data_IF_097689109565
#
_entry.id   IF_097689109565
#
_cell.length_a   1.000
_cell.length_b   1.000
_cell.length_c   1.000
_cell.angle_alpha   90.00
_cell.angle_beta   90.00
_cell.angle_gamma   90.00
#
_symmetry.space_group_name_H-M   'P 1'
#
loop_
_entity.id
_entity.type
_entity.pdbx_description
1 polymer ?
#
# COMPACT_ATOMS: atom_id res chain seq x y z
N UNK A 1 18.65 0.47 -21.68
CA UNK A 1 19.41 -0.14 -19.93
C UNK A 1 18.62 -0.76 -19.08
N UNK A 2 18.97 -1.92 -18.67
CA UNK A 2 18.03 -2.50 -17.68
C UNK A 2 18.52 -1.88 -16.15
N UNK A 3 16.68 -1.01 -16.03
CA UNK A 3 16.89 -0.11 -14.64
C UNK A 3 17.17 -1.07 -13.34
N UNK A 4 17.80 -0.34 -12.62
CA UNK A 4 18.04 -1.33 -11.71
C UNK A 4 17.04 -1.76 -10.58
N UNK A 5 16.84 -3.09 -9.86
CA UNK A 5 15.25 -2.82 -9.00
C UNK A 5 15.23 -1.72 -7.79
N UNK A 6 16.58 -1.40 -7.08
CA UNK A 6 16.59 -0.42 -6.59
C UNK A 6 16.00 1.00 -7.36
N UNK A 7 16.65 1.19 -8.37
CA UNK A 7 16.06 2.47 -8.64
C UNK A 7 14.43 2.42 -8.88
N UNK A 8 14.22 1.34 -9.72
CA UNK A 8 12.36 1.22 -9.89
C UNK A 8 11.76 1.67 -8.92
N UNK A 9 12.11 0.52 -7.42
CA UNK A 9 11.01 0.98 -6.01
C UNK A 9 11.72 2.31 -5.50
N UNK A 10 12.85 2.82 -5.83
CA UNK A 10 12.91 4.42 -5.03
C UNK A 10 12.26 5.26 -6.15
N UNK A 11 11.50 5.26 -7.25
CA UNK A 11 11.18 5.87 -8.17
C UNK A 11 10.11 6.52 -7.37
N UNK A 12 9.12 5.71 -6.65
CA UNK A 12 7.94 6.20 -5.47
C UNK A 12 8.65 7.42 -4.90
N UNK A 13 7.28 8.37 -4.65
CA UNK A 13 7.92 9.70 -3.65
C UNK A 13 7.24 9.25 -2.18
N UNK A 14 7.74 9.06 -1.25
CA UNK A 14 7.91 8.97 0.40
C UNK A 14 6.15 9.15 0.59
N UNK A 15 5.91 8.61 1.54
CA UNK A 15 5.07 9.28 2.59
C UNK A 15 5.73 9.93 3.73
N UNK A 16 5.75 11.12 4.13
CA UNK A 16 6.07 11.61 5.23
C UNK A 16 4.57 11.20 6.36
N UNK A 17 4.59 11.36 7.34
CA UNK A 17 4.37 10.95 8.56
C UNK A 17 4.96 11.51 9.96
N UNK A 18 3.66 12.58 10.84
CA UNK A 18 4.49 12.91 12.22
C UNK A 18 4.01 11.68 12.75
N UNK A 19 5.27 11.19 13.58
CA UNK A 19 5.60 10.36 14.65
C UNK A 19 5.90 11.06 16.50
N UNK A 20 4.10 11.11 17.00
CA UNK A 20 3.94 11.69 18.45
C UNK A 20 4.50 11.05 19.23
N UNK A 21 4.47 9.64 19.29
CA UNK A 21 4.98 9.00 19.92
C UNK A 21 6.81 8.32 20.76
N UNK A 22 6.82 8.66 19.12
CA UNK A 22 8.64 8.81 18.80
C UNK A 22 9.07 10.11 19.61
N UNK A 23 8.21 10.81 19.36
CA UNK A 23 8.54 12.39 19.98
C UNK A 23 8.77 12.96 21.42
N UNK A 24 7.22 11.94 22.00
CA UNK A 24 7.18 12.52 23.39
C UNK A 24 8.59 11.04 23.92
N UNK A 25 9.02 10.26 22.89
CA UNK A 25 10.30 9.28 24.13
C UNK A 25 11.17 9.75 23.98
N UNK A 26 11.47 11.11 22.79
CA UNK A 26 12.78 12.06 22.90
C UNK A 26 13.56 11.54 21.57
N UNK A 27 13.15 10.71 20.88
CA UNK A 27 13.76 9.82 19.68
C UNK A 27 14.49 11.35 18.61
N UNK A 28 13.63 12.53 18.59
CA UNK A 28 14.06 13.48 17.73
C UNK A 28 14.75 14.50 18.53
N UNK A 29 15.83 14.73 17.79
CA UNK A 29 16.58 16.05 18.86
C UNK A 29 16.34 17.39 18.08
N UNK A 30 15.58 17.68 16.71
CA UNK A 30 15.28 18.73 16.54
C UNK A 30 14.36 18.57 16.05
N UNK A 31 13.21 20.08 15.83
CA UNK A 31 12.23 20.62 15.34
C UNK A 31 10.82 19.66 14.71
N UNK A 32 12.02 18.77 13.69
CA UNK A 32 11.42 17.86 12.55
C UNK A 32 11.19 16.51 13.20
N UNK A 33 9.67 16.24 13.64
CA UNK A 33 8.87 14.83 13.86
C UNK A 33 8.33 13.84 13.19
N UNK A 34 8.81 13.91 11.91
CA UNK A 34 8.09 13.52 10.72
C UNK A 34 9.36 12.27 10.30
N UNK A 35 9.08 11.01 10.34
CA UNK A 35 9.59 9.93 9.43
C UNK A 35 9.04 9.87 8.11
N UNK A 36 9.81 9.55 7.50
CA UNK A 36 9.74 9.06 5.64
C UNK A 36 9.36 7.07 5.37
N UNK A 37 8.51 6.74 5.03
CA UNK A 37 8.11 5.60 4.57
C UNK A 37 7.96 5.37 2.84
N UNK A 38 9.20 4.27 2.72
CA UNK A 38 9.17 4.15 1.22
C UNK A 38 8.49 3.07 0.55
N UNK A 39 9.00 3.21 -0.49
CA UNK A 39 8.13 1.64 -1.29
C UNK A 39 9.17 0.24 -1.34
N UNK A 40 10.41 1.06 -1.27
CA UNK A 40 11.52 -0.43 -0.40
C UNK A 40 11.29 -1.13 1.16
N UNK A 41 10.74 0.03 1.45
CA UNK A 41 10.12 -0.40 3.42
C UNK A 41 8.97 -1.57 2.67
N UNK A 42 8.30 -0.91 2.34
CA UNK A 42 6.99 -1.94 1.83
C UNK A 42 7.44 -3.21 1.31
N UNK A 43 8.43 -3.10 0.12
CA UNK A 43 9.13 -4.02 -0.21
C UNK A 43 9.83 -4.94 0.42
N UNK A 44 10.55 -4.31 1.71
CA UNK A 44 11.02 -5.71 2.77
C UNK A 44 10.30 -5.90 3.69
N UNK A 45 9.19 -5.40 3.87
CA UNK A 45 8.34 -5.68 4.96
C UNK A 45 7.60 -7.16 4.04
N UNK A 46 6.94 -7.19 2.72
CA UNK A 46 6.83 -8.11 2.08
C UNK A 46 7.43 -8.89 1.48
N UNK A 47 9.04 -8.81 1.62
CA UNK A 47 9.73 -9.59 0.90
C UNK A 47 10.09 -9.58 -0.36
N UNK A 48 8.76 -9.05 -1.15
CA UNK A 48 9.17 -8.57 -2.64
C UNK A 48 8.15 -7.97 -3.29
N UNK A 49 8.29 -7.26 -4.12
CA UNK A 49 8.22 -6.60 -5.46
C UNK A 49 6.84 -6.92 -6.19
N UNK A 50 5.62 -7.22 -5.93
CA UNK A 50 4.57 -7.32 -6.75
C UNK A 50 3.29 -5.83 -7.03
N UNK A 51 2.39 -6.34 -7.86
CA UNK A 51 1.94 -5.16 -8.25
C UNK A 51 0.48 -5.24 -6.76
N UNK A 52 0.45 -6.17 -6.32
CA UNK A 52 -0.43 -5.71 -4.82
C UNK A 52 0.46 -4.70 -3.95
N UNK A 53 1.37 -5.15 -3.30
CA UNK A 53 2.87 -3.95 -2.56
C UNK A 53 2.53 -3.13 -3.22
N UNK A 54 2.81 -3.05 -4.35
CA UNK A 54 3.36 -0.87 -4.88
C UNK A 54 1.66 -0.44 -5.15
N UNK A 55 0.35 -1.34 -5.59
CA UNK A 55 -1.00 -0.68 -5.37
C UNK A 55 -1.04 -0.36 -4.09
N UNK A 56 -0.74 -1.41 -3.08
CA UNK A 56 -1.60 -1.01 -1.15
C UNK A 56 -0.06 0.41 -0.93
N UNK A 57 0.99 0.56 -1.23
CA UNK A 57 1.40 1.44 -0.84
C UNK A 57 1.12 2.90 -1.95
N UNK A 58 0.87 2.81 -2.83
CA UNK A 58 0.18 3.89 -3.98
C UNK A 58 -1.03 4.43 -3.08
N UNK A 59 -2.19 3.33 -3.22
CA UNK A 59 -3.32 3.62 -2.46
C UNK A 59 -3.21 4.51 -1.34
N UNK A 60 -2.33 3.75 -0.40
CA UNK A 60 -2.38 4.48 0.92
C UNK A 60 -1.75 5.97 0.65
N UNK A 61 -0.57 6.30 0.17
CA UNK A 61 -0.37 7.71 -0.22
C UNK A 61 -1.25 8.18 -1.11
N UNK A 62 -2.16 7.86 -1.67
CA UNK A 62 -3.32 8.94 -1.99
C UNK A 62 -4.45 9.06 -0.97
N UNK A 63 -4.77 8.04 -0.50
CA UNK A 63 -5.58 7.97 0.47
C UNK A 63 -5.11 9.03 1.41
N UNK A 64 -3.78 9.45 1.86
CA UNK A 64 -3.60 10.45 3.20
C UNK A 64 -3.76 11.87 2.31
N UNK A 65 -2.96 11.92 1.03
CA UNK A 65 -3.07 13.13 0.60
C UNK A 65 -4.46 13.37 0.57
N UNK A 66 -5.27 12.95 0.11
CA UNK A 66 -6.90 12.97 0.27
C UNK A 66 -7.43 13.60 1.45
N UNK A 67 -7.02 12.59 2.34
CA UNK A 67 -7.29 12.25 3.77
C UNK A 67 -6.92 14.00 4.59
N UNK A 68 -6.08 14.30 4.11
CA UNK A 68 -5.28 15.63 5.13
C UNK A 68 -4.79 16.80 4.32
N UNK A 69 -4.92 16.58 3.09
CA UNK A 69 -4.72 17.57 2.21
C UNK A 69 -3.37 18.22 2.29
N UNK A 70 -2.90 19.33 2.48
CA UNK A 70 -1.60 20.05 2.68
C UNK A 70 -1.31 19.67 4.18
N UNK A 71 -1.85 19.00 5.09
CA UNK A 71 -1.30 18.85 6.38
C UNK A 71 -0.42 17.41 6.38
N UNK A 72 0.44 17.21 6.93
CA UNK A 72 1.17 16.05 7.45
C UNK A 72 0.36 15.15 7.88
N UNK A 73 0.21 13.80 7.54
CA UNK A 73 -0.63 12.95 8.39
C UNK A 73 -0.11 12.32 9.76
N UNK A 74 -0.61 12.12 11.07
CA UNK A 74 -0.30 11.43 12.02
C UNK A 74 -0.14 10.48 12.48
N UNK A 75 0.92 9.57 12.33
CA UNK A 75 1.05 8.09 12.43
C UNK A 75 0.08 7.62 14.25
N UNK A 76 -0.56 6.72 13.65
CA UNK A 76 -1.71 6.26 14.69
C UNK A 76 -3.14 7.08 15.25
N UNK A 77 -3.23 7.79 14.27
CA UNK A 77 -4.69 9.11 14.18
C UNK A 77 -5.48 8.40 12.97
N UNK A 78 -5.01 7.12 12.68
CA UNK A 78 -5.78 6.73 11.19
C UNK A 78 -6.23 5.45 11.72
N UNK A 79 -7.27 5.14 11.28
CA UNK A 79 -8.15 3.76 11.37
C UNK A 79 -7.86 3.38 9.75
N UNK A 80 -7.24 2.01 9.81
CA UNK A 80 -7.99 1.33 8.48
C UNK A 80 -8.82 0.17 8.51
N UNK A 81 -9.92 0.33 7.76
CA UNK A 81 -11.04 -1.02 7.68
C UNK A 81 -10.63 -1.44 6.39
N UNK A 82 -10.44 -2.77 6.33
CA UNK A 82 -10.62 -3.69 5.17
C UNK A 82 -11.65 -4.27 4.82
N UNK A 83 -12.65 -4.18 3.73
CA UNK A 83 -13.37 -4.78 3.20
C UNK A 83 -13.69 -6.06 2.67
N UNK A 84 -12.97 -6.70 3.79
CA UNK A 84 -12.52 -8.20 3.64
C UNK A 84 -12.18 -8.89 4.47
N UNK A 85 -12.02 -10.13 4.25
CA UNK A 85 -11.31 -10.83 5.62
C UNK A 85 -9.90 -11.15 5.17
N UNK A 86 -9.28 -11.14 6.06
CA UNK A 86 -7.53 -11.65 6.12
C UNK A 86 -7.02 -12.37 5.70
N UNK A 87 -7.65 -13.39 5.06
CA UNK A 87 -7.14 -14.44 3.89
C UNK A 87 -8.34 -14.62 2.90
N UNK A 88 -8.61 -13.41 2.61
CA UNK A 88 -9.35 -13.24 1.26
C UNK A 88 -8.35 -12.37 0.39
N UNK A 89 -8.08 -13.15 -0.49
CA UNK A 89 -7.20 -12.72 -1.66
C UNK A 89 -6.02 -11.60 -1.02
N UNK A 90 -6.41 -10.39 -1.80
CA UNK A 90 -4.96 -9.59 -0.95
C UNK A 90 -5.19 -8.57 -0.01
N UNK A 91 -6.29 -9.04 0.49
CA UNK A 91 -6.63 -7.59 1.96
C UNK A 91 -5.59 -8.09 2.96
N UNK A 92 -5.10 -9.05 3.09
CA UNK A 92 -4.41 -9.22 4.20
C UNK A 92 -2.98 -9.03 3.97
N UNK A 93 -2.56 -9.14 2.72
CA UNK A 93 -0.65 -8.55 2.45
C UNK A 93 -0.94 -6.91 2.43
N UNK A 94 -2.38 -6.34 1.48
CA UNK A 94 -2.20 -4.84 1.46
C UNK A 94 -2.67 -4.29 3.22
N UNK A 95 -3.38 -4.81 3.88
CA UNK A 95 -3.70 -4.43 5.33
C UNK A 95 -2.01 -4.14 6.04
N UNK A 96 -1.48 -5.49 5.98
CA UNK A 96 0.09 -4.88 6.56
C UNK A 96 0.92 -4.04 5.94
N UNK A 97 0.57 -3.72 4.71
CA UNK A 97 1.76 -2.40 4.10
C UNK A 97 0.70 -1.09 4.34
N UNK A 98 -0.28 -0.78 4.76
CA UNK A 98 -1.13 -0.09 5.21
C UNK A 98 -0.77 0.36 6.50
N UNK A 99 -0.80 -0.87 7.80
CA UNK A 99 -1.15 -1.12 8.69
C UNK A 99 0.76 -0.73 9.09
N UNK A 100 2.00 -0.80 8.54
CA UNK A 100 2.83 -0.44 8.64
C UNK A 100 3.34 1.05 8.73
N UNK A 101 2.66 1.76 7.23
CA UNK A 101 3.24 3.09 7.25
C UNK A 101 2.37 3.99 8.12
N UNK A 102 0.92 3.81 8.42
CA UNK A 102 -0.12 4.27 9.16
C UNK A 102 -0.27 4.34 10.58
N UNK A 103 0.61 3.24 11.18
CA UNK A 103 0.28 2.13 12.21
C UNK A 103 -1.06 2.45 12.85
N UNK A 104 -1.96 1.95 11.98
CA UNK A 104 -2.94 1.41 12.21
C UNK A 104 -3.07 -0.45 12.05
N UNK A 105 -2.45 -0.74 13.94
CA UNK A 105 -2.24 -2.12 13.99
C UNK A 105 -3.77 -2.87 14.21
N UNK A 106 -3.85 -4.36 14.02
CA UNK A 106 -4.91 -4.98 14.53
C UNK A 106 -4.92 -4.98 16.36
N UNK A 107 -5.85 -6.03 16.81
CA UNK A 107 -5.39 -6.58 18.20
C UNK A 107 -4.26 -6.63 18.88
N UNK A 108 -2.87 -6.98 17.64
CA UNK A 108 -1.74 -7.37 18.86
C UNK A 108 -0.58 -5.61 18.73
N UNK A 109 -1.71 -4.82 18.08
CA UNK A 109 -0.78 -3.26 17.99
C UNK A 109 -0.55 -2.90 19.99
N UNK A 110 0.45 -1.81 19.53
CA UNK A 110 0.61 -1.27 20.87
C UNK A 110 -0.72 -0.74 21.34
N UNK A 111 -0.45 -1.08 22.94
CA UNK A 111 -1.94 -0.31 23.88
C UNK A 111 -2.00 1.24 23.87
N UNK A 112 -0.51 1.80 23.79
CA UNK A 112 -0.55 2.84 24.22
C UNK A 112 0.25 3.16 25.82
N UNK A 113 0.33 4.70 26.41
CA UNK A 113 0.82 4.89 27.06
C UNK A 113 -0.36 5.78 27.90
N UNK A 114 -1.23 5.01 28.80
CA UNK A 114 -2.12 5.30 29.43
C UNK A 114 -3.23 6.21 27.99
N UNK A 115 -4.14 7.04 27.75
CA UNK A 115 -5.02 6.97 27.11
C UNK A 115 -4.13 7.57 25.40
N UNK A 116 -3.00 7.71 25.28
CA UNK A 116 -2.11 8.31 24.51
C UNK A 116 -1.69 7.30 23.64
N UNK A 117 -1.47 7.89 22.35
CA UNK A 117 -0.24 7.12 21.10
C UNK A 117 -0.44 5.16 21.07
N UNK A 118 -2.38 5.11 21.24
CA UNK A 118 -2.61 4.01 21.05
C UNK A 118 -2.90 3.40 19.35
N UNK A 119 -2.49 2.59 19.09
CA UNK A 119 -2.40 1.83 17.75
C UNK A 119 -3.08 0.64 18.07
N UNK A 120 -3.43 -0.27 18.89
CA UNK A 120 -4.05 -1.32 18.78
C UNK A 120 -5.75 -1.32 18.31
N UNK A 121 -6.23 -1.85 17.42
CA UNK A 121 -7.60 -1.90 16.87
C UNK A 121 -7.78 -1.14 16.07
N UNK A 122 -6.96 -0.41 15.52
CA UNK A 122 -6.91 0.50 14.33
C UNK A 122 -7.32 0.33 13.05
N UNK A 123 -6.06 -0.92 12.89
CA UNK A 123 -6.51 -2.33 11.96
C UNK A 123 -7.84 -3.01 12.02
N UNK A 124 -9.07 -3.24 11.37
CA UNK A 124 -9.97 -4.13 11.39
C UNK A 124 -10.51 -4.80 9.66
N UNK A 125 -11.25 -5.84 10.29
CA UNK A 125 -11.57 -5.97 9.05
C UNK A 125 -13.14 -6.74 8.88
N UNK A 126 -13.70 -6.21 8.23
CA UNK A 126 -15.03 -6.96 7.79
C UNK A 126 -15.63 -7.20 6.71
N UNK A 127 -16.97 -8.01 6.62
CA UNK A 127 -17.09 -8.63 5.51
C UNK A 127 -18.02 -8.06 5.14
N UNK A 128 -17.32 -6.52 4.67
CA UNK A 128 -18.75 -5.69 3.65
C UNK A 128 -18.61 -5.61 2.41
N UNK A 129 -20.08 -5.85 1.85
CA UNK A 129 -20.36 -5.90 0.59
C UNK A 129 -19.23 -5.16 -0.51
N UNK A 130 -17.89 -6.15 -0.85
CA UNK A 130 -16.92 -5.72 -1.96
C UNK A 130 -17.33 -5.13 -3.29
N UNK A 131 -18.97 -6.00 -3.60
CA UNK A 131 -19.89 -4.88 -4.44
C UNK A 131 -19.43 -5.26 -5.91
N UNK A 132 -18.37 -5.06 -6.22
CA UNK A 132 -17.83 -5.15 -7.95
C UNK A 132 -16.33 -5.25 -8.04
N UNK A 133 -15.80 -6.40 -7.08
CA UNK A 133 -14.49 -7.76 -7.43
C UNK A 133 -13.45 -6.34 -7.06
N UNK A 134 -13.63 -5.25 -6.64
CA UNK A 134 -12.79 -4.26 -5.99
C UNK A 134 -12.03 -4.29 -4.55
N UNK A 135 -10.78 -4.09 -4.21
CA UNK A 135 -10.27 -4.70 -3.03
C UNK A 135 -10.11 -2.97 -2.33
N UNK A 136 -11.28 -3.33 -1.34
CA UNK A 136 -11.70 -1.94 -1.18
C UNK A 136 -11.29 -1.83 0.39
N UNK A 137 -10.92 -0.21 1.07
CA UNK A 137 -10.22 -0.12 2.26
C UNK A 137 -11.17 1.07 2.61
N UNK A 138 -11.64 1.48 4.04
CA UNK A 138 -12.06 2.78 4.50
C UNK A 138 -10.87 3.30 5.52
N UNK A 139 -10.35 4.20 5.37
CA UNK A 139 -9.45 5.38 5.67
C UNK A 139 -10.47 5.97 6.86
N UNK A 140 -9.90 6.47 7.99
CA UNK A 140 -10.51 7.43 8.64
C UNK A 140 -9.55 7.89 9.46
N UNK A 141 -9.89 9.15 9.48
CA UNK A 141 -9.28 10.08 10.89
C UNK A 141 -9.86 10.01 12.03
N UNK A 142 -8.81 9.42 13.15
CA UNK A 142 -9.13 9.42 14.31
C UNK A 142 -9.03 10.40 15.44
N UNK A 143 -8.56 11.82 14.99
CA UNK A 143 -8.58 13.00 15.57
C UNK A 143 -9.94 13.88 15.48
N UNK A 144 -10.12 14.68 16.09
CA UNK A 144 -11.76 15.99 16.31
C UNK A 144 -12.00 15.91 14.78
N UNK A 145 -11.34 15.71 13.98
CA UNK A 145 -12.16 15.70 12.62
C UNK A 145 -12.83 14.72 11.79
N UNK A 146 -12.44 13.56 11.95
CA UNK A 146 -13.63 12.39 12.01
C UNK A 146 -13.63 12.53 10.75
N UNK A 147 -13.19 13.21 9.59
CA UNK A 147 -13.10 12.66 8.01
C UNK A 147 -12.71 11.24 7.71
N UNK A 148 -13.36 10.40 6.87
CA UNK A 148 -13.76 9.58 6.22
C UNK A 148 -13.45 9.36 4.85
N UNK A 149 -13.12 8.21 4.09
CA UNK A 149 -12.77 7.80 2.75
C UNK A 149 -12.42 6.36 2.61
N UNK A 150 -13.26 6.21 1.12
CA UNK A 150 -13.34 5.18 0.43
C UNK A 150 -12.39 4.33 -0.28
N UNK A 151 -11.50 3.90 -0.11
CA UNK A 151 -10.34 4.08 -1.16
C UNK A 151 -10.81 2.35 -1.82
N UNK A 152 -10.65 2.59 -3.35
CA UNK A 152 -11.56 1.34 -3.92
C UNK A 152 -9.82 0.99 -5.18
N UNK A 153 -9.24 0.01 -5.18
CA UNK A 153 -8.22 -0.44 -6.13
C UNK A 153 -8.89 -1.79 -6.91
N UNK A 154 -8.79 -1.61 -8.41
CA UNK A 154 -9.53 -2.10 -9.32
C UNK A 154 -8.37 -3.18 -10.29
N UNK A 155 -7.74 -3.99 -9.88
CA UNK A 155 -6.61 -4.71 -10.52
C UNK A 155 -6.84 -5.00 -12.33
N UNK A 156 -8.01 -5.18 -12.71
CA UNK A 156 -8.25 -5.19 -14.38
C UNK A 156 -7.90 -3.99 -14.64
N UNK A 157 -7.82 -2.62 -14.04
CA UNK A 157 -7.62 -1.24 -14.51
C UNK A 157 -5.73 -1.05 -14.34
N UNK A 158 -5.48 -1.60 -13.74
CA UNK A 158 -3.88 -1.48 -13.84
C UNK A 158 -3.25 -1.61 -15.42
N UNK A 159 -2.74 -0.50 -15.82
CA UNK A 159 -2.14 -0.06 -17.00
C UNK A 159 -1.12 -1.35 -17.50
N UNK A 160 -1.44 -1.95 -17.87
CA UNK A 160 -0.93 -3.12 -18.74
C UNK A 160 -1.17 -3.57 -19.76
N UNK A 161 -0.90 -3.42 -21.14
CA UNK A 161 -1.62 -3.92 -22.43
C UNK A 161 -1.99 -5.72 -22.37
N UNK A 162 -3.14 -5.84 -23.04
CA UNK A 162 -3.50 -7.14 -22.49
C UNK A 162 -2.99 -8.34 -23.10
N UNK A 163 -2.49 -8.27 -24.50
CA UNK A 163 -1.61 -9.48 -24.80
C UNK A 163 -0.79 -9.13 -23.87
N UNK A 164 0.22 -8.27 -23.94
CA UNK A 164 1.30 -8.62 -22.43
C UNK A 164 0.67 -9.03 -21.47
N UNK A 165 -0.19 -8.45 -20.54
CA UNK A 165 -1.02 -9.44 -19.36
C UNK A 165 -1.41 -10.71 -20.17
N UNK A 166 -1.64 -11.26 -20.93
CA UNK A 166 -2.15 -12.53 -21.63
C UNK A 166 -0.68 -13.73 -21.59
N UNK A 167 0.53 -12.86 -22.06
CA UNK A 167 2.00 -13.64 -22.36
C UNK A 167 2.40 -13.78 -20.69
N UNK A 168 2.57 -12.68 -20.13
CA UNK A 168 2.55 -13.17 -18.68
C UNK A 168 2.09 -13.88 -17.68
N UNK A 169 0.82 -13.85 -17.78
CA UNK A 169 -0.02 -14.91 -16.85
C UNK A 169 0.86 -16.47 -17.74
N UNK A 170 0.55 -16.40 -18.95
CA UNK A 170 1.00 -18.02 -19.19
C UNK A 170 2.60 -18.01 -19.07
N UNK A 171 3.38 -17.27 -19.20
CA UNK A 171 5.01 -17.28 -18.47
C UNK A 171 5.02 -17.50 -17.41
N UNK A 172 4.25 -17.07 -16.59
CA UNK A 172 4.06 -17.49 -15.16
C UNK A 172 4.01 -19.07 -14.55
N UNK A 173 3.10 -19.39 -15.44
CA UNK A 173 1.91 -20.62 -14.97
C UNK A 173 3.53 -21.71 -15.58
N UNK A 174 4.03 -21.79 -16.82
CA UNK A 174 5.37 -22.22 -17.40
C UNK A 174 6.84 -22.27 -16.52
N UNK A 175 7.13 -20.75 -15.84
CA UNK A 175 8.19 -20.63 -14.83
C UNK A 175 7.71 -21.40 -13.67
N UNK A 176 6.69 -21.33 -13.13
CA UNK A 176 6.28 -21.89 -12.02
C UNK A 176 5.91 -23.25 -12.05
N UNK A 177 5.76 -23.92 -12.83
CA UNK A 177 5.45 -25.32 -13.27
C UNK A 177 7.17 -25.60 -13.52
N UNK A 178 8.52 -25.18 -13.70
CA UNK A 178 9.25 -25.26 -13.88
C UNK A 178 9.84 -25.88 -15.63
N UNK A 179 8.91 -25.48 -16.60
CA UNK A 179 8.94 -25.86 -18.20
C UNK A 179 9.50 -25.19 -18.83
N UNK A 180 9.52 -23.64 -18.23
CA UNK A 180 9.97 -22.66 -18.91
C UNK A 180 11.74 -22.72 -19.82
N UNK A 181 12.18 -22.12 -20.54
CA UNK A 181 13.26 -22.03 -20.87
C UNK A 181 13.74 -20.65 -20.65
N UNK A 182 15.50 -20.63 -20.94
CA UNK A 182 15.74 -19.48 -19.96
C UNK A 182 15.17 -17.82 -20.53
N UNK A 183 14.98 -18.10 -21.64
CA UNK A 183 14.26 -16.37 -22.84
C UNK A 183 13.25 -16.63 -22.30
N UNK A 184 12.30 -17.49 -22.01
CA UNK A 184 11.00 -17.65 -21.45
C UNK A 184 11.20 -16.88 -19.93
N UNK A 185 11.99 -17.77 -19.17
CA UNK A 185 12.31 -17.26 -17.81
C UNK A 185 12.64 -15.36 -17.43
N UNK A 186 13.70 -15.04 -18.53
CA UNK A 186 14.24 -13.49 -18.76
C UNK A 186 12.56 -12.39 -19.37
N UNK A 187 12.12 -13.31 -20.15
CA UNK A 187 10.64 -12.44 -21.11
C UNK A 187 9.41 -12.17 -20.15
N UNK A 188 9.19 -13.52 -19.10
CA UNK A 188 8.88 -13.23 -17.64
C UNK A 188 9.00 -12.27 -16.98
N UNK A 189 10.03 -12.04 -16.34
CA UNK A 189 10.48 -11.11 -15.10
C UNK A 189 10.85 -9.79 -15.70
N UNK A 190 10.79 -9.35 -17.33
CA UNK A 190 11.02 -8.15 -17.74
C UNK A 190 9.35 -7.64 -17.83
N UNK A 191 8.33 -8.59 -18.60
CA UNK A 191 6.85 -8.56 -18.30
C UNK A 191 6.64 -7.79 -16.86
N UNK A 192 7.09 -8.95 -15.68
CA UNK A 192 6.69 -8.67 -14.35
C UNK A 192 7.17 -7.36 -14.01
N UNK A 193 8.22 -6.98 -14.39
CA UNK A 193 9.01 -5.37 -13.96
C UNK A 193 8.22 -4.39 -14.91
N UNK A 194 7.84 -4.33 -16.12
CA UNK A 194 7.55 -3.71 -16.49
C UNK A 194 5.98 -3.25 -16.08
N UNK A 195 5.03 -4.01 -15.77
CA UNK A 195 3.94 -3.88 -15.04
C UNK A 195 4.17 -3.13 -13.60
N UNK A 196 5.17 -3.23 -13.15
CA UNK A 196 5.45 -2.19 -11.43
C UNK A 196 6.05 -0.92 -12.22
N UNK A 197 6.75 -0.62 -13.75
CA UNK A 197 7.24 0.66 -13.46
C UNK A 197 6.08 1.06 -14.16
N UNK A 198 5.05 0.66 -14.67
CA UNK A 198 3.79 1.26 -15.27
C UNK A 198 2.55 1.63 -14.31
N UNK A 199 2.55 1.14 -13.03
CA UNK A 199 2.22 1.31 -11.74
C UNK A 199 2.73 2.53 -11.38
N UNK A 200 3.96 2.91 -11.32
CA UNK A 200 4.98 3.70 -10.75
C UNK A 200 5.02 5.24 -11.42
N UNK A 201 4.74 4.71 -12.62
CA UNK A 201 4.62 6.78 -13.37
C UNK A 201 3.39 6.56 -14.22
N UNK A 202 2.50 5.87 -13.77
CA UNK A 202 0.56 6.28 -14.33
C UNK A 202 0.66 8.04 -14.04
N UNK A 203 0.46 8.69 -14.71
CA UNK A 203 0.16 9.98 -14.39
C UNK A 203 -1.29 9.93 -13.31
N UNK A 204 -1.64 11.14 -12.27
CA UNK A 204 -2.59 10.90 -11.58
C UNK A 204 -4.18 12.07 -12.25
N UNK A 205 -5.14 11.28 -12.49
CA UNK A 205 -5.66 10.25 -11.62
C UNK A 205 -5.41 9.14 -12.14
N UNK A 206 -5.21 8.28 -11.76
CA UNK A 206 -5.20 6.63 -12.00
C UNK A 206 -6.45 6.20 -12.38
N UNK A 207 -6.94 5.07 -13.50
CA UNK A 207 -7.87 4.46 -13.12
C UNK A 207 -8.08 3.26 -12.31
N UNK A 208 -7.45 2.68 -12.16
CA UNK A 208 -7.17 1.49 -11.02
C UNK A 208 -7.15 2.12 -9.73
N UNK A 209 -7.61 3.18 -9.25
CA UNK A 209 -7.37 3.44 -7.56
C UNK A 209 -8.69 4.64 -7.96
N UNK A 210 -9.50 4.15 -7.08
CA UNK A 210 -10.47 5.31 -6.92
C UNK A 210 -10.49 6.00 -5.16
N UNK A 211 -10.28 7.24 -5.41
CA UNK A 211 -10.61 7.48 -3.41
C UNK A 211 -11.92 8.41 -3.21
N UNK A 212 -12.64 8.00 -3.05
CA UNK A 212 -13.93 8.92 -2.41
C UNK A 212 -14.15 9.23 -1.18
N UNK A 213 -14.74 10.23 -0.51
CA UNK A 213 -14.74 10.91 0.72
C UNK A 213 -16.24 10.47 0.96
N UNK A 214 -15.79 10.00 2.55
CA UNK A 214 -17.38 9.63 2.79
C UNK A 214 -18.33 10.80 3.16
#
# INVERSE_FOLDING_TARGET
MSDDFREIIGGAPPILMREPLAEFLGAFRDNDNTLSYTLADAVKLAGHCCPTVTGAYLATRRALSVLYGDEVPVRGEISVTALGRPDEGVYGVMSQVMAYITGAAPETGFKGLGPRFRRQGLLNFSDGDAGDEAVSFRFRRQDGNGSALLVRILPWLVPFPEDRARRSAELMEKVMGGGADEAETVEFRDLWMEKIKGMLQSPEPVEWLQVQKA
#
